data_IF_515540023632
#
_entry.id   IF_515540023632
#
_cell.length_a   1.000
_cell.length_b   1.000
_cell.length_c   1.000
_cell.angle_alpha   90.00
_cell.angle_beta   90.00
_cell.angle_gamma   90.00
#
_symmetry.space_group_name_H-M   'P 1'
#
loop_
_entity.id
_entity.type
_entity.pdbx_description
1 polymer ?
#
# COMPACT_ATOMS: atom_id res chain seq x y z
N UNK A 1 -3.28 23.42 5.74
CA UNK A 1 -2.94 21.94 6.44
C UNK A 1 -3.62 21.12 5.04
N UNK A 2 -3.40 20.05 4.92
CA UNK A 2 -4.15 18.63 4.76
C UNK A 2 -5.73 18.64 5.79
N UNK A 3 -6.65 18.75 4.84
CA UNK A 3 -8.15 18.05 5.87
C UNK A 3 -8.02 17.00 5.99
N UNK A 4 -8.01 16.68 7.80
CA UNK A 4 -7.97 15.19 8.39
C UNK A 4 -9.57 15.10 8.37
N UNK A 5 -9.94 13.79 7.97
CA UNK A 5 -11.37 13.09 7.44
C UNK A 5 -11.28 11.48 8.60
N UNK A 6 -12.47 11.93 9.41
CA UNK A 6 -13.29 10.64 10.22
C UNK A 6 -13.98 10.11 9.71
N UNK A 7 -14.07 8.49 9.22
CA UNK A 7 -15.23 7.99 8.54
C UNK A 7 -15.91 7.26 9.80
N UNK A 8 -16.88 6.87 10.02
CA UNK A 8 -17.66 5.75 10.61
C UNK A 8 -16.77 4.50 9.92
N UNK A 9 -17.60 3.81 10.69
CA UNK A 9 -17.69 2.48 10.22
C UNK A 9 -18.38 1.50 9.08
N UNK A 10 -19.38 2.71 8.66
CA UNK A 10 -20.35 2.37 7.36
C UNK A 10 -19.70 3.06 6.08
N UNK A 11 -19.13 4.05 6.27
CA UNK A 11 -18.37 5.08 5.35
C UNK A 11 -17.18 4.13 5.00
N UNK A 12 -16.51 3.62 6.29
CA UNK A 12 -15.47 3.27 6.24
C UNK A 12 -15.06 1.99 4.84
N UNK A 13 -16.11 1.15 5.52
CA UNK A 13 -16.72 0.02 4.42
C UNK A 13 -16.89 0.13 3.07
N UNK A 14 -17.93 1.01 2.88
CA UNK A 14 -17.97 1.74 1.56
C UNK A 14 -17.04 1.84 0.62
N UNK A 15 -16.12 3.10 1.36
CA UNK A 15 -14.70 3.03 0.78
C UNK A 15 -13.70 2.16 0.50
N UNK A 16 -13.84 1.10 1.54
CA UNK A 16 -12.84 -0.48 0.87
C UNK A 16 -13.87 -0.77 0.10
N UNK A 17 -14.77 -1.30 0.24
CA UNK A 17 -15.64 -1.90 -1.35
C UNK A 17 -15.49 -0.83 -2.67
N UNK A 18 -15.53 0.78 -2.55
CA UNK A 18 -14.49 1.15 -3.78
C UNK A 18 -13.72 0.98 -3.83
N UNK A 19 -12.34 1.07 -3.11
CA UNK A 19 -11.33 0.51 -3.31
C UNK A 19 -11.20 -1.24 -3.95
N UNK A 20 -11.90 -2.26 -3.17
CA UNK A 20 -11.59 -3.65 -3.90
C UNK A 20 -12.41 -3.94 -5.50
N UNK A 21 -13.55 -2.81 -5.90
CA UNK A 21 -14.06 -2.46 -7.13
C UNK A 21 -13.03 -2.04 -7.92
N UNK A 22 -12.38 -0.91 -7.73
CA UNK A 22 -11.48 0.10 -8.70
C UNK A 22 -10.14 -1.52 -9.24
N UNK A 23 -9.48 -2.13 -7.71
CA UNK A 23 -8.54 -3.03 -8.00
C UNK A 23 -8.76 -4.29 -8.55
N UNK A 24 -10.61 -4.24 -8.43
CA UNK A 24 -10.70 -5.99 -9.32
C UNK A 24 -10.88 -5.50 -10.73
N UNK A 25 -10.61 -4.80 -11.38
CA UNK A 25 -10.97 -3.71 -12.81
C UNK A 25 -9.63 -3.75 -13.20
N UNK A 26 -8.27 -4.67 -12.75
CA UNK A 26 -6.73 -4.48 -13.49
C UNK A 26 -6.46 -5.72 -12.97
N UNK A 27 -6.38 -6.59 -14.49
CA UNK A 27 -5.83 -7.83 -14.31
C UNK A 27 -4.66 -8.09 -13.87
N UNK A 28 -3.76 -6.04 -13.90
CA UNK A 28 -2.40 -6.69 -13.60
C UNK A 28 -2.15 -7.03 -12.03
N UNK A 29 -3.52 -6.32 -11.37
CA UNK A 29 -3.16 -6.25 -9.68
C UNK A 29 -3.51 -8.03 -8.82
N UNK A 30 -2.52 -8.89 -8.20
CA UNK A 30 -2.46 -9.80 -7.44
C UNK A 30 -3.28 -9.60 -6.66
N UNK A 31 -2.60 -8.04 -5.61
CA UNK A 31 -2.97 -7.78 -4.02
C UNK A 31 -3.30 -6.59 -4.23
N UNK A 32 -3.92 -6.03 -2.79
CA UNK A 32 -4.42 -4.63 -2.92
C UNK A 32 -4.45 -4.90 -1.33
N UNK A 33 -3.70 -3.38 -0.55
CA UNK A 33 -3.40 -3.63 0.76
C UNK A 33 -3.98 -2.10 0.92
N UNK A 34 -4.96 -1.60 1.95
CA UNK A 34 -5.09 -0.52 2.88
C UNK A 34 -4.52 -0.44 3.86
N UNK A 35 -3.28 0.92 4.08
CA UNK A 35 -2.07 0.97 5.42
C UNK A 35 -1.86 2.30 5.72
N UNK A 36 -1.44 2.47 6.28
CA UNK A 36 -1.09 4.00 6.86
C UNK A 36 -1.74 4.39 7.65
N UNK A 37 -2.46 5.80 7.57
CA UNK A 37 -2.94 6.43 9.21
C UNK A 37 -4.92 6.08 8.51
N UNK A 38 -5.21 5.84 7.54
CA UNK A 38 -6.42 5.35 7.46
C UNK A 38 -7.06 4.01 7.93
N UNK A 39 -5.83 3.34 8.59
CA UNK A 39 -6.12 2.16 9.36
C UNK A 39 -6.28 2.56 10.90
N UNK A 40 -5.84 3.94 11.37
CA UNK A 40 -5.51 3.85 12.66
C UNK A 40 -6.66 4.93 13.38
N UNK A 41 -7.18 5.96 12.26
CA UNK A 41 -8.17 6.77 12.59
C UNK A 41 -8.21 7.79 11.57
N UNK A 42 -8.38 9.23 11.99
CA UNK A 42 -8.41 10.40 11.36
C UNK A 42 -7.19 10.06 10.12
N UNK A 43 -7.20 10.48 9.11
CA UNK A 43 -6.87 10.06 7.82
C UNK A 43 -6.65 11.61 6.96
N UNK A 44 -5.39 11.80 5.98
CA UNK A 44 -5.48 12.93 5.03
C UNK A 44 -5.70 12.40 3.92
N UNK A 45 -5.18 11.01 3.51
CA UNK A 45 -5.04 10.21 2.35
C UNK A 45 -5.30 8.76 2.24
N UNK A 46 -5.92 7.88 1.46
CA UNK A 46 -6.03 7.04 1.57
C UNK A 46 -4.71 6.33 1.09
N UNK A 47 -3.98 6.01 1.66
CA UNK A 47 -2.86 4.78 1.53
C UNK A 47 -2.86 3.52 1.13
N UNK A 48 -2.79 3.49 -0.59
CA UNK A 48 -2.98 1.96 -1.37
C UNK A 48 -1.45 1.00 -1.74
N UNK A 49 -1.43 0.35 -1.71
CA UNK A 49 -0.19 -0.65 -1.49
C UNK A 49 -0.44 -1.63 -2.51
N UNK A 50 0.15 -1.95 -3.79
CA UNK A 50 -0.71 -3.15 -4.63
C UNK A 50 1.02 -3.68 -5.18
N UNK A 51 0.53 -5.25 -5.13
CA UNK A 51 1.57 -6.34 -5.75
C UNK A 51 0.91 -6.15 -7.20
N UNK A 52 1.43 -6.16 -8.04
CA UNK A 52 1.45 -6.23 -9.37
C UNK A 52 1.91 -7.13 -10.11
N UNK A 53 1.55 -8.48 -11.09
CA UNK A 53 2.03 -9.31 -11.82
C UNK A 53 2.92 -9.01 -12.03
N UNK A 54 4.00 -9.90 -12.32
CA UNK A 54 5.61 -9.86 -13.03
C UNK A 54 6.09 -8.49 -12.52
N UNK A 55 7.66 -7.82 -13.25
CA UNK A 55 8.67 -7.04 -12.80
C UNK A 55 8.23 -5.43 -13.32
N UNK A 56 7.17 -4.99 -13.14
CA UNK A 56 7.46 -2.97 -14.25
C UNK A 56 8.52 -2.88 -13.93
N UNK A 57 9.26 -2.45 -14.79
CA UNK A 57 10.21 -0.80 -14.41
C UNK A 57 9.67 -0.20 -13.91
N UNK A 58 10.77 0.77 -13.08
CA UNK A 58 10.08 2.09 -12.14
C UNK A 58 9.38 2.94 -12.47
N UNK A 59 9.85 3.32 -14.06
CA UNK A 59 8.57 4.13 -14.67
C UNK A 59 7.20 3.70 -15.01
N UNK A 60 6.92 2.22 -15.59
CA UNK A 60 5.93 1.99 -15.33
C UNK A 60 5.17 1.47 -14.64
N UNK A 61 5.90 1.40 -13.17
CA UNK A 61 4.83 1.36 -12.31
C UNK A 61 4.53 2.20 -11.26
N UNK A 62 5.25 3.62 -11.59
CA UNK A 62 4.63 4.85 -11.22
C UNK A 62 3.32 5.31 -12.02
N UNK A 63 3.65 5.43 -13.49
CA UNK A 63 2.68 5.43 -14.34
C UNK A 63 1.44 4.44 -14.22
N UNK A 64 1.34 3.49 -13.57
CA UNK A 64 0.61 2.41 -13.20
C UNK A 64 -0.17 2.65 -12.10
N UNK A 65 0.29 3.38 -11.14
CA UNK A 65 0.07 3.63 -10.01
C UNK A 65 -0.60 5.21 -9.67
N UNK A 66 -0.08 6.06 -10.99
CA UNK A 66 -0.74 7.56 -10.78
C UNK A 66 -2.46 6.93 -11.92
N UNK A 67 -2.64 5.98 -12.24
CA UNK A 67 -3.69 5.48 -13.46
C UNK A 67 -4.44 5.20 -12.08
N UNK A 68 -4.04 4.21 -11.37
CA UNK A 68 -4.89 3.73 -10.13
C UNK A 68 -5.56 4.86 -8.98
N UNK A 69 -4.47 5.82 -8.89
CA UNK A 69 -5.27 6.92 -7.90
C UNK A 69 -6.37 7.61 -8.40
N UNK A 70 -6.46 7.93 -9.36
CA UNK A 70 -7.24 8.86 -10.45
C UNK A 70 -8.80 8.17 -10.43
N UNK A 71 -8.44 6.64 -10.80
CA UNK A 71 -9.34 5.74 -10.67
C UNK A 71 -10.25 5.94 -9.06
N UNK A 72 -8.99 5.58 -8.10
CA UNK A 72 -10.05 5.59 -6.82
C UNK A 72 -10.54 6.83 -6.34
N UNK A 73 -9.87 8.28 -6.41
CA UNK A 73 -10.30 9.79 -6.55
C UNK A 73 -11.90 9.51 -6.94
N UNK A 74 -11.89 8.96 -8.55
CA UNK A 74 -13.16 9.18 -8.93
C UNK A 74 -14.21 8.43 -8.26
N UNK A 75 -13.88 7.28 -7.94
CA UNK A 75 -14.36 6.25 -7.63
C UNK A 75 -15.13 7.31 -5.66
N UNK A 76 -14.22 7.64 -5.20
CA UNK A 76 -14.36 8.92 -4.11
C UNK A 76 -15.22 9.82 -4.32
N UNK A 77 -15.67 10.10 -5.32
CA UNK A 77 -16.09 11.62 -6.08
C UNK A 77 -15.22 12.59 -5.54
N UNK A 78 -13.98 12.26 -5.61
CA UNK A 78 -12.76 12.99 -5.19
C UNK A 78 -12.89 13.55 -3.69
N UNK A 79 -13.52 12.82 -2.42
CA UNK A 79 -14.02 13.55 -1.36
C UNK A 79 -12.55 13.22 -0.65
N UNK A 80 -11.61 12.21 -1.58
CA UNK A 80 -10.16 12.36 -0.86
C UNK A 80 -9.09 11.79 -1.37
N UNK A 81 -7.90 12.25 -1.07
CA UNK A 81 -6.31 11.78 -2.12
C UNK A 81 -6.27 10.48 -2.13
N UNK A 82 -5.98 9.83 -3.08
CA UNK A 82 -5.04 8.69 -3.10
C UNK A 82 -3.65 8.76 -3.26
N UNK A 83 -2.86 8.00 -2.48
CA UNK A 83 -1.69 7.68 -2.56
C UNK A 83 -1.38 6.07 -3.12
N UNK A 84 -0.98 5.91 -3.92
CA UNK A 84 -0.95 4.55 -4.55
C UNK A 84 0.68 4.01 -4.65
N UNK A 85 1.23 2.92 -3.88
CA UNK A 85 2.56 2.20 -4.09
C UNK A 85 2.74 1.21 -4.87
N UNK A 86 3.30 1.22 -5.93
CA UNK A 86 3.61 -0.56 -6.32
C UNK A 86 4.83 -1.24 -5.60
N UNK A 87 4.25 -2.26 -4.82
CA UNK A 87 5.12 -3.25 -3.93
C UNK A 87 6.26 -3.66 -4.64
N UNK A 88 6.34 -3.95 -5.89
CA UNK A 88 7.39 -4.47 -7.01
C UNK A 88 8.25 -4.09 -7.10
N UNK A 89 8.30 -2.48 -6.87
CA UNK A 89 9.59 -1.55 -7.17
C UNK A 89 9.99 -0.65 -5.81
N UNK A 90 8.93 -0.86 -4.61
CA UNK A 90 9.48 -0.43 -2.79
C UNK A 90 10.65 -0.68 -2.43
N UNK A 91 10.97 -0.23 -1.78
CA UNK A 91 12.26 -0.83 -0.92
C UNK A 91 11.19 -1.85 0.07
N UNK A 92 12.16 -2.83 0.65
CA UNK A 92 12.32 -3.57 1.53
C UNK A 92 11.49 -3.33 2.82
N UNK A 93 12.09 -2.00 3.36
CA UNK A 93 11.63 -1.93 4.56
C UNK A 93 9.86 -1.14 4.59
N UNK A 94 9.57 -0.86 3.62
CA UNK A 94 8.11 -0.25 2.96
C UNK A 94 7.42 -1.24 2.89
N UNK A 95 8.03 -2.05 1.94
CA UNK A 95 6.83 -3.65 1.82
C UNK A 95 6.71 -4.09 3.26
N UNK A 96 7.61 -4.46 4.24
CA UNK A 96 7.53 -5.16 5.73
C UNK A 96 6.47 -4.25 6.20
N UNK A 97 6.31 -2.88 6.41
CA UNK A 97 5.28 -1.78 6.90
C UNK A 97 4.21 -2.48 6.59
N UNK A 98 3.88 -2.39 5.13
CA UNK A 98 2.93 -2.68 4.47
C UNK A 98 1.83 -4.05 4.76
N UNK A 99 2.67 -5.13 4.58
CA UNK A 99 2.24 -6.71 5.54
C UNK A 99 2.52 -6.32 6.80
N UNK A 100 3.22 -5.71 7.60
CA UNK A 100 2.39 -5.85 9.16
C UNK A 100 1.46 -5.07 9.46
N UNK A 101 1.03 -3.38 8.84
CA UNK A 101 0.70 -3.31 9.60
C UNK A 101 -1.08 -3.01 8.36
N UNK A 102 -0.63 -3.04 7.27
CA UNK A 102 -1.68 -3.24 6.18
C UNK A 102 -2.63 -4.53 6.45
N UNK A 103 -4.00 -3.78 5.99
CA UNK A 103 -5.43 -4.29 5.95
C UNK A 103 -5.57 -4.79 3.98
N UNK A 104 -5.46 -6.32 3.85
CA UNK A 104 -5.88 -6.47 2.21
C UNK A 104 -6.57 -6.25 1.82
N UNK A 105 -7.05 -5.54 1.06
CA UNK A 105 -8.47 -5.44 0.44
C UNK A 105 -9.21 -5.81 -0.75
N UNK A 106 -7.91 -6.34 -1.64
CA UNK A 106 -8.32 -7.27 -2.87
C UNK A 106 -7.09 -8.37 -2.68
N UNK A 107 -7.66 -9.11 -3.38
CA UNK A 107 -6.69 -10.82 -3.28
C UNK A 107 -7.06 -11.18 -4.63
N UNK A 108 -6.42 -11.48 -5.63
CA UNK A 108 -6.28 -12.25 -6.65
C UNK A 108 -6.27 -13.84 -6.38
N UNK A 109 -5.11 -14.27 -5.86
CA UNK A 109 -4.93 -15.70 -5.49
C UNK A 109 -4.54 -15.97 -4.13
N UNK A 110 -4.44 -16.35 -3.43
CA UNK A 110 -4.15 -16.28 -1.54
C UNK A 110 -2.93 -17.00 -2.44
N UNK A 111 -2.35 -17.81 -2.27
CA UNK A 111 -1.07 -18.79 -2.53
C UNK A 111 0.04 -17.85 -2.81
N UNK A 112 -0.57 -16.94 -4.10
CA UNK A 112 0.70 -15.36 -4.61
C UNK A 112 1.03 -14.25 -3.41
N UNK A 113 -0.22 -14.49 -2.58
CA UNK A 113 0.15 -13.50 -1.29
C UNK A 113 0.77 -14.20 -0.08
N UNK A 114 0.54 -15.15 0.37
CA UNK A 114 1.62 -16.23 1.27
C UNK A 114 2.67 -16.10 0.69
N UNK A 115 3.06 -16.32 -0.29
CA UNK A 115 4.82 -16.35 -1.39
C UNK A 115 5.07 -14.81 -1.01
N UNK A 116 4.40 -13.62 -1.50
CA UNK A 116 5.59 -12.52 -1.70
C UNK A 116 5.40 -12.74 0.44
N UNK A 117 4.37 -12.66 0.87
CA UNK A 117 4.69 -11.54 2.07
C UNK A 117 5.63 -12.74 3.15
N UNK A 118 5.90 -14.17 2.92
CA UNK A 118 6.86 -14.89 2.91
C UNK A 118 8.25 -14.16 2.71
N UNK A 119 8.24 -13.91 1.29
CA UNK A 119 9.60 -13.61 0.48
C UNK A 119 9.69 -11.99 1.00
N UNK A 120 9.06 -11.02 1.63
CA UNK A 120 9.26 -9.57 2.39
C UNK A 120 9.42 -10.17 3.51
N UNK A 121 9.27 -11.00 4.47
CA UNK A 121 9.60 -10.91 5.58
C UNK A 121 10.96 -11.73 5.69
N UNK A 122 11.75 -12.61 4.69
CA UNK A 122 12.90 -13.16 4.58
C UNK A 122 13.98 -11.91 4.89
N UNK A 123 13.52 -11.38 3.45
CA UNK A 123 14.40 -10.24 3.20
C UNK A 123 14.63 -9.49 4.09
N UNK A 124 13.34 -8.85 4.58
CA UNK A 124 13.57 -7.79 5.64
C UNK A 124 14.68 -8.05 6.74
N UNK A 125 14.31 -9.89 7.17
CA UNK A 125 15.27 -10.42 8.57
C UNK A 125 15.95 -10.74 8.23
N UNK A 126 16.77 -10.80 6.83
CA UNK A 126 18.15 -10.48 6.67
C UNK A 126 18.93 -9.10 6.29
N UNK A 127 17.83 -7.76 6.14
CA UNK A 127 18.11 -6.93 6.22
C UNK A 127 17.98 -5.79 7.35
N UNK A 128 17.68 -6.42 8.48
CA UNK A 128 17.00 -5.87 9.57
C UNK A 128 18.59 -5.05 10.80
N UNK A 129 19.56 -6.05 10.39
CA UNK A 129 20.80 -5.80 11.33
C UNK A 129 20.99 -4.76 10.59
N UNK A 130 21.25 -4.72 9.10
CA UNK A 130 21.60 -3.43 8.48
C UNK A 130 20.94 -2.04 8.89
N UNK A 131 19.56 -2.15 8.64
CA UNK A 131 18.81 -1.20 9.07
C UNK A 131 18.89 -0.20 10.83
N UNK A 132 18.89 -1.37 11.70
CA UNK A 132 19.52 -1.44 12.87
C UNK A 132 20.76 -0.50 13.04
N UNK A 133 21.81 -0.88 12.52
CA UNK A 133 22.99 -0.22 12.45
C UNK A 133 23.12 1.75 11.71
N UNK A 134 22.20 1.78 10.49
CA UNK A 134 21.87 2.95 9.72
C UNK A 134 20.91 3.64 10.54
N UNK A 135 20.29 3.22 11.56
CA UNK A 135 19.47 4.00 12.50
C UNK A 135 20.09 4.34 13.97
N UNK A 136 21.31 3.42 14.40
CA UNK A 136 22.16 3.57 15.35
C UNK A 136 23.11 5.02 14.68
N UNK A 137 23.56 4.96 13.74
CA UNK A 137 24.61 5.63 13.07
C UNK A 137 24.01 7.28 12.70
N UNK A 138 22.78 7.14 12.25
CA UNK A 138 22.46 8.56 11.91
C UNK A 138 21.78 9.27 12.91
N UNK A 139 20.96 8.23 13.95
CA UNK A 139 20.65 9.25 15.33
C UNK A 139 21.34 9.76 15.90
N UNK A 140 22.23 9.04 15.98
CA UNK A 140 23.85 9.46 16.92
C UNK A 140 24.20 10.84 16.38
N UNK A 141 23.87 11.50 15.23
CA UNK A 141 24.43 12.45 14.50
C UNK A 141 23.18 13.36 14.61
N UNK A 142 22.42 13.36 15.19
CA UNK A 142 20.93 14.41 15.44
C UNK A 142 21.38 15.21 16.79
#
# INVERSE_FOLDING_TARGET
MRRRHLLDAEEKEEVLRIIRTVLAGFDEIEVGYVFGTFCRGDFGDVDVAILVTGEPAPYQAMRFARRIERELERGFCYRFEADVKILNTAPVSFQYEVIKSGRPVFLRDRERRVRYEAGVLSRYLDYADTLDWFDRVLLTRA
#
